data_IF_279145557135
#
_entry.id   IF_279145557135
#
_cell.length_a   1.000
_cell.length_b   1.000
_cell.length_c   1.000
_cell.angle_alpha   90.00
_cell.angle_beta   90.00
_cell.angle_gamma   90.00
#
_symmetry.space_group_name_H-M   'P 1'
#
loop_
_entity.id
_entity.type
_entity.pdbx_description
1 polymer ?
#
# COMPACT_ATOMS: atom_id res chain seq x y z
N UNK A 1 -8.71 -31.30 10.86
CA UNK A 1 -8.86 -29.64 11.36
C UNK A 1 -10.15 -28.78 11.42
N UNK A 2 -10.44 -28.54 12.03
CA UNK A 2 -11.81 -27.50 12.55
C UNK A 2 -11.68 -26.55 11.33
N UNK A 3 -12.98 -26.32 10.95
CA UNK A 3 -12.77 -25.12 9.59
C UNK A 3 -12.58 -23.44 10.39
N UNK A 4 -13.34 -23.37 11.31
CA UNK A 4 -12.71 -22.40 12.07
C UNK A 4 -11.72 -21.74 12.19
N UNK A 5 -10.54 -23.28 12.61
CA UNK A 5 -9.08 -23.39 13.43
C UNK A 5 -8.53 -22.67 11.95
N UNK A 6 -9.03 -23.75 10.85
CA UNK A 6 -8.39 -23.23 9.45
C UNK A 6 -8.28 -21.80 9.12
N UNK A 7 -9.68 -21.36 9.48
CA UNK A 7 -9.40 -19.77 8.88
C UNK A 7 -8.89 -18.94 9.55
N UNK A 8 -8.74 -19.15 10.98
CA UNK A 8 -7.97 -18.21 11.98
C UNK A 8 -6.61 -18.42 11.22
N UNK A 9 -5.70 -19.67 11.51
CA UNK A 9 -4.55 -20.31 11.57
C UNK A 9 -4.27 -19.06 9.80
N UNK A 10 -5.13 -19.11 8.66
CA UNK A 10 -5.23 -18.93 7.32
C UNK A 10 -4.77 -16.95 7.43
N UNK A 11 -5.38 -16.86 8.60
CA UNK A 11 -5.63 -15.51 8.72
C UNK A 11 -4.13 -14.53 9.47
N UNK A 12 -3.64 -15.47 10.70
CA UNK A 12 -2.69 -15.71 10.88
C UNK A 12 -1.40 -15.18 10.14
N UNK A 13 -1.61 -16.47 9.61
CA UNK A 13 -0.33 -16.42 9.00
C UNK A 13 -0.38 -15.47 7.53
N UNK A 14 -1.52 -15.02 7.36
CA UNK A 14 -1.44 -13.75 5.70
C UNK A 14 -0.98 -12.56 6.41
N UNK A 15 -1.42 -12.30 7.80
CA UNK A 15 -0.74 -11.26 8.46
C UNK A 15 0.27 -10.74 8.96
N UNK A 16 1.19 -12.05 9.02
CA UNK A 16 2.27 -12.73 9.13
C UNK A 16 3.60 -12.09 7.91
N UNK A 17 3.14 -13.14 7.00
CA UNK A 17 3.64 -12.84 5.87
C UNK A 17 3.33 -10.97 4.93
N UNK A 18 2.22 -10.70 5.25
CA UNK A 18 1.63 -9.24 4.27
C UNK A 18 2.21 -8.00 5.34
N UNK A 19 2.56 -8.04 6.50
CA UNK A 19 2.86 -6.91 7.13
C UNK A 19 4.32 -6.76 6.83
N UNK A 20 5.60 -7.53 7.01
CA UNK A 20 6.51 -7.41 6.49
C UNK A 20 6.43 -7.17 5.32
N UNK A 21 5.91 -7.69 4.17
CA UNK A 21 6.27 -7.67 2.77
C UNK A 21 5.40 -6.25 2.75
N UNK A 22 4.15 -5.57 2.85
CA UNK A 22 3.83 -4.13 2.99
C UNK A 22 4.92 -3.37 3.24
N UNK A 23 5.64 -2.87 4.38
CA UNK A 23 6.79 -2.58 4.66
C UNK A 23 8.00 -2.60 3.96
N UNK A 24 8.39 -3.77 3.29
CA UNK A 24 9.39 -3.94 2.73
C UNK A 24 9.36 -3.06 1.10
N UNK A 25 7.97 -3.40 0.70
CA UNK A 25 7.78 -2.92 -0.82
C UNK A 25 7.21 -1.11 -0.53
N UNK A 26 7.29 -0.45 0.64
CA UNK A 26 6.90 0.78 1.15
C UNK A 26 8.02 1.24 0.49
N UNK A 27 9.30 1.09 1.34
CA UNK A 27 10.78 1.92 2.17
C UNK A 27 11.22 0.77 1.01
N UNK A 28 10.56 0.23 0.25
CA UNK A 28 11.70 -0.24 -0.92
C UNK A 28 10.91 0.85 -2.46
N UNK A 29 9.82 1.36 -2.52
CA UNK A 29 9.43 2.39 -3.64
C UNK A 29 10.38 3.45 -3.12
N UNK A 30 10.40 4.23 -1.82
CA UNK A 30 11.58 5.18 -1.49
C UNK A 30 13.13 4.82 -2.06
N UNK A 31 13.45 3.68 -1.35
CA UNK A 31 14.80 2.85 -1.95
C UNK A 31 15.34 3.08 -3.44
N UNK A 32 14.08 2.69 -3.92
CA UNK A 32 13.97 2.82 -5.10
C UNK A 32 14.37 3.85 -5.97
N UNK A 33 13.60 5.06 -5.38
CA UNK A 33 13.64 6.40 -6.38
C UNK A 33 14.87 7.09 -5.68
N UNK A 34 15.43 6.57 -4.35
CA UNK A 34 16.47 7.26 -4.23
C UNK A 34 18.00 6.85 -4.63
N UNK A 35 17.78 5.38 -5.36
CA UNK A 35 19.11 4.74 -6.23
C UNK A 35 19.20 5.44 -7.76
N UNK A 36 17.83 5.73 -7.59
CA UNK A 36 17.38 6.27 -9.36
C UNK A 36 18.41 7.76 -9.32
N UNK A 37 17.76 7.94 -7.94
CA UNK A 37 18.75 9.81 -8.19
C UNK A 37 20.28 9.72 -7.92
N UNK A 38 20.87 9.21 -7.91
CA UNK A 38 21.72 8.15 -7.47
C UNK A 38 22.75 8.30 -6.51
N UNK A 39 21.66 8.34 -5.25
CA UNK A 39 21.97 7.91 -3.50
C UNK A 39 22.01 6.47 -3.52
N UNK A 40 23.09 5.89 -2.38
CA UNK A 40 23.46 5.07 -1.82
C UNK A 40 22.37 4.71 -1.01
N UNK A 41 21.73 3.95 -0.65
CA UNK A 41 21.15 3.26 0.69
C UNK A 41 22.25 2.52 1.83
N UNK A 42 22.02 3.48 2.65
CA UNK A 42 22.91 3.15 4.17
C UNK A 42 21.95 2.12 5.26
N UNK A 43 20.92 2.31 5.31
CA UNK A 43 20.25 1.29 6.60
C UNK A 43 18.94 1.11 5.58
N UNK A 44 18.48 -0.40 5.64
CA UNK A 44 16.68 -0.76 5.34
C UNK A 44 16.57 -1.77 6.46
N UNK A 45 15.11 -1.31 7.18
CA UNK A 45 14.89 -2.22 8.38
C UNK A 45 13.45 -2.38 7.93
N UNK A 46 12.60 -3.46 7.85
CA UNK A 46 11.97 -3.95 7.66
C UNK A 46 11.13 -3.78 9.11
N UNK A 47 11.61 -4.43 10.37
CA UNK A 47 10.87 -4.34 11.51
C UNK A 47 11.87 -2.79 11.82
N UNK A 48 10.52 -1.89 12.50
CA UNK A 48 10.56 -0.15 12.07
C UNK A 48 10.07 0.21 10.95
N UNK A 49 10.00 -0.25 10.08
CA UNK A 49 9.50 0.48 8.74
C UNK A 49 10.76 1.84 8.60
N UNK A 50 11.82 1.45 8.16
CA UNK A 50 12.89 2.87 8.13
C UNK A 50 13.88 2.66 6.94
N UNK A 51 14.19 3.56 5.81
CA UNK A 51 14.78 3.01 4.88
C UNK A 51 16.12 4.70 5.55
N UNK A 52 17.11 4.82 5.32
CA UNK A 52 17.96 5.70 5.04
C UNK A 52 19.18 5.33 3.28
N UNK A 53 19.61 6.85 3.32
CA UNK A 53 20.38 7.01 2.16
C UNK A 53 21.19 8.20 2.20
N UNK A 54 22.33 8.19 1.57
CA UNK A 54 22.86 9.44 1.69
C UNK A 54 23.48 9.23 0.01
N UNK A 55 23.57 10.93 -0.57
CA UNK A 55 24.10 11.43 -1.86
C UNK A 55 22.71 11.21 -2.35
N UNK A 56 23.15 11.08 -3.61
CA UNK A 56 21.74 11.49 -4.93
C UNK A 56 21.78 12.89 -4.99
N UNK A 57 21.12 13.54 -5.76
CA UNK A 57 20.54 14.23 -6.39
C UNK A 57 19.07 14.73 -7.00
N UNK A 58 18.14 15.17 -6.25
CA UNK A 58 16.96 15.37 -6.25
C UNK A 58 16.73 16.69 -6.98
N UNK A 59 16.03 16.23 -7.68
CA UNK A 59 15.02 17.97 -8.27
C UNK A 59 13.71 17.78 -7.47
N UNK A 60 12.54 19.18 -7.81
CA UNK A 60 11.31 18.89 -6.81
C UNK A 60 10.54 17.92 -7.74
N UNK A 61 10.74 17.40 -9.12
CA UNK A 61 10.18 16.17 -9.48
C UNK A 61 10.25 14.88 -8.89
N UNK A 62 12.00 14.47 -8.93
CA UNK A 62 12.13 13.16 -8.19
C UNK A 62 12.17 13.27 -6.70
N UNK A 63 12.10 14.61 -6.11
CA UNK A 63 11.56 14.49 -4.48
C UNK A 63 10.40 13.99 -4.16
N UNK A 64 9.41 14.46 -5.36
CA UNK A 64 7.96 14.15 -5.21
C UNK A 64 8.16 12.70 -5.59
N UNK A 65 8.54 11.97 -6.24
CA UNK A 65 8.26 10.87 -6.85
C UNK A 65 9.06 9.76 -5.21
N UNK A 66 10.01 10.11 -5.03
CA UNK A 66 10.76 9.33 -3.48
C UNK A 66 9.27 9.76 -2.45
N UNK A 67 8.85 10.66 -2.49
CA UNK A 67 7.94 10.55 -1.45
C UNK A 67 6.46 9.80 -1.52
N UNK A 68 5.77 9.60 -3.09
CA UNK A 68 4.84 8.83 -3.27
C UNK A 68 4.84 7.76 -3.68
N UNK A 69 6.56 7.06 -3.84
CA UNK A 69 6.82 5.80 -4.05
C UNK A 69 6.59 4.97 -2.87
N UNK A 70 7.07 5.19 -1.88
CA UNK A 70 6.33 4.28 -0.53
C UNK A 70 4.96 3.54 -0.74
N UNK A 71 4.20 4.35 -0.57
CA UNK A 71 2.56 4.63 -1.21
C UNK A 71 2.22 3.36 -2.56
N UNK A 72 2.78 3.72 -3.76
CA UNK A 72 3.08 3.50 -4.93
C UNK A 72 2.98 2.38 -5.51
N UNK A 73 4.41 1.88 -4.67
CA UNK A 73 4.95 0.41 -4.95
C UNK A 73 4.09 -0.93 -4.58
N UNK A 74 3.36 -0.17 -3.44
CA UNK A 74 2.58 -1.78 -3.09
C UNK A 74 1.34 -1.48 -3.96
N UNK A 75 0.54 -0.60 -3.78
CA UNK A 75 -0.48 -0.39 -4.70
C UNK A 75 -0.42 -0.78 -6.17
N UNK A 76 0.76 -0.52 -6.31
CA UNK A 76 1.08 -1.08 -7.92
C UNK A 76 1.21 -2.80 -8.02
N UNK A 77 2.00 -3.15 -6.77
CA UNK A 77 1.70 -4.93 -6.86
C UNK A 77 1.01 -5.29 -6.51
N UNK A 78 -0.26 -5.08 -5.79
CA UNK A 78 -1.03 -5.13 -4.81
C UNK A 78 -2.19 -5.24 -6.41
N UNK A 79 -2.26 -4.07 -7.55
CA UNK A 79 -2.89 -4.31 -8.66
C UNK A 79 -2.55 -5.41 -9.80
N UNK A 80 -1.35 -5.28 -10.04
CA UNK A 80 -1.26 -6.77 -10.70
C UNK A 80 -1.05 -8.05 -10.31
N UNK A 81 -1.04 -7.92 -8.72
CA UNK A 81 -1.75 -9.43 -8.50
C UNK A 81 -3.01 -9.56 -8.75
N UNK A 82 -4.22 -8.13 -8.55
CA UNK A 82 -5.56 -8.54 -8.57
C UNK A 82 -5.36 -8.75 -10.03
N UNK A 83 -4.90 -8.78 -10.79
CA UNK A 83 -4.84 -8.97 -12.56
C UNK A 83 -4.98 -10.22 -12.33
N UNK A 84 -3.77 -10.67 -11.99
CA UNK A 84 -3.44 -12.46 -12.06
C UNK A 84 -4.42 -13.11 -10.84
N UNK A 85 -5.07 -12.45 -10.40
CA UNK A 85 -5.66 -13.66 -9.35
C UNK A 85 -6.85 -14.70 -10.06
N UNK A 86 -6.63 -15.76 -9.21
CA UNK A 86 -7.81 -16.89 -9.53
C UNK A 86 -8.67 -16.98 -9.16
N UNK A 87 -9.96 -16.36 -9.65
CA UNK A 87 -11.27 -17.07 -8.71
C UNK A 87 -11.57 -18.46 -8.04
N UNK A 88 -11.01 -19.67 -9.76
CA UNK A 88 -11.36 -21.17 -9.26
C UNK A 88 -10.50 -21.54 -7.87
N UNK A 89 -9.23 -21.03 -7.31
CA UNK A 89 -9.20 -21.44 -6.95
C UNK A 89 -9.40 -21.32 -5.10
N UNK A 90 -10.09 -22.54 -4.82
CA UNK A 90 -11.09 -22.66 -3.18
C UNK A 90 -10.36 -22.73 -2.51
N UNK A 91 -9.10 -22.52 -2.16
CA UNK A 91 -7.94 -22.63 -1.01
C UNK A 91 -8.23 -21.56 0.38
N UNK A 92 -9.09 -21.85 1.29
CA UNK A 92 -8.86 -20.42 2.81
C UNK A 92 -7.99 -19.68 2.49
N UNK A 93 -7.27 -20.31 2.50
CA UNK A 93 -5.67 -19.50 3.06
C UNK A 93 -5.36 -18.61 1.77
N UNK A 94 -5.75 -19.18 0.77
CA UNK A 94 -5.32 -17.90 -0.77
C UNK A 94 -6.39 -16.78 -0.73
N UNK A 95 -7.85 -17.29 -0.29
CA UNK A 95 -9.17 -16.29 -0.51
C UNK A 95 -8.57 -15.22 0.49
N UNK A 96 -8.29 -15.49 1.67
CA UNK A 96 -7.98 -14.41 2.83
C UNK A 96 -6.60 -13.86 2.55
N UNK A 97 -5.99 -14.54 2.04
CA UNK A 97 -4.55 -14.18 1.58
C UNK A 97 -4.79 -12.84 0.54
N UNK A 98 -5.37 -13.16 -0.51
CA UNK A 98 -5.87 -12.23 -1.58
C UNK A 98 -6.30 -11.41 -1.41
N UNK A 99 -7.07 -11.28 -0.72
CA UNK A 99 -8.27 -9.87 -0.12
C UNK A 99 -7.71 -9.15 0.84
N UNK A 100 -6.64 -9.67 1.83
CA UNK A 100 -5.42 -8.98 2.62
C UNK A 100 -4.10 -8.11 2.09
N UNK A 101 -3.82 -8.90 0.90
CA UNK A 101 -2.91 -8.70 -0.11
C UNK A 101 -3.47 -7.51 -0.73
N UNK A 102 -4.93 -7.20 -1.39
CA UNK A 102 -5.04 -5.96 -1.91
C UNK A 102 -5.72 -4.93 -0.32
N UNK A 103 -6.00 -5.61 0.34
CA UNK A 103 -6.87 -4.69 1.37
C UNK A 103 -5.77 -3.66 2.03
N UNK A 104 -4.37 -4.12 2.29
CA UNK A 104 -3.53 -3.45 3.45
C UNK A 104 -2.94 -1.98 2.66
N UNK A 105 -2.56 -2.22 0.85
CA UNK A 105 -1.73 -1.66 0.04
C UNK A 105 -2.83 -0.16 -0.07
N UNK A 106 -4.30 -1.01 -0.57
CA UNK A 106 -5.41 0.03 -0.50
C UNK A 106 -5.71 0.49 0.67
N UNK A 107 -5.58 0.00 1.70
CA UNK A 107 -5.99 0.65 2.99
C UNK A 107 -4.90 1.90 3.31
N UNK A 108 -3.41 2.09 2.82
CA UNK A 108 -2.74 3.06 3.01
C UNK A 108 -3.17 4.04 2.26
N UNK A 109 -3.53 3.96 0.78
CA UNK A 109 -4.27 5.48 0.03
C UNK A 109 -5.09 6.31 1.34
N UNK A 110 -5.54 5.89 2.14
CA UNK A 110 -6.25 6.86 3.16
C UNK A 110 -5.47 7.91 4.42
N UNK A 111 -4.38 7.29 4.26
CA UNK A 111 -3.55 8.58 4.57
C UNK A 111 -3.26 9.71 3.41
N UNK A 112 -3.06 9.28 2.47
CA UNK A 112 -3.28 10.25 1.21
C UNK A 112 -4.44 11.03 0.63
N UNK A 113 -5.82 10.36 1.90
CA UNK A 113 -7.10 11.47 1.84
C UNK A 113 -6.77 11.77 2.40
N UNK A 114 -6.36 11.97 3.86
CA UNK A 114 -6.89 12.21 5.03
C UNK A 114 -5.50 13.28 5.23
N UNK A 115 -4.42 13.34 4.62
CA UNK A 115 -2.90 14.10 5.20
C UNK A 115 -3.21 15.45 4.54
N UNK A 116 -3.71 15.46 3.08
CA UNK A 116 -4.13 17.02 2.37
C UNK A 116 -5.63 17.33 2.97
N UNK A 117 -6.28 16.99 3.34
CA UNK A 117 -7.06 17.95 4.38
C UNK A 117 -6.55 18.28 5.36
N UNK A 118 -5.64 17.75 5.84
CA UNK A 118 -4.87 18.22 7.38
C UNK A 118 -4.03 19.65 7.30
N UNK A 119 -3.29 19.26 6.00
CA UNK A 119 -2.58 20.01 5.22
C UNK A 119 -3.18 21.80 4.91
N UNK A 120 -4.30 21.41 4.71
CA UNK A 120 -5.58 22.33 4.33
C UNK A 120 -5.46 22.94 5.80
N UNK A 121 -5.58 22.48 6.90
CA UNK A 121 -6.01 23.18 8.11
C UNK A 121 -5.06 23.23 9.08
N UNK A 122 -3.90 23.23 8.59
CA UNK A 122 -2.90 23.50 9.17
C UNK A 122 -2.01 22.55 9.84
N UNK A 123 -2.29 21.37 10.02
CA UNK A 123 -2.41 20.31 10.88
C UNK A 123 -2.10 19.17 10.76
N UNK A 124 -1.64 19.10 9.44
CA UNK A 124 -0.45 18.19 8.81
C UNK A 124 0.63 17.54 9.17
N UNK A 125 1.00 16.22 9.83
CA UNK A 125 2.24 15.87 10.27
C UNK A 125 3.69 15.86 8.72
N UNK A 126 4.42 16.71 9.62
CA UNK A 126 5.33 17.38 8.84
C UNK A 126 6.31 15.64 8.33
N UNK A 127 6.01 14.84 9.19
CA UNK A 127 7.01 13.65 8.97
C UNK A 127 6.19 12.66 7.51
N UNK A 128 5.38 13.36 7.65
CA UNK A 128 3.98 12.10 6.29
C UNK A 128 4.59 12.58 4.99
N UNK A 129 4.32 11.05 4.49
CA UNK A 129 5.37 11.02 3.08
C UNK A 129 3.96 11.96 2.25
N UNK A 130 2.97 12.27 2.13
CA UNK A 130 1.43 13.03 1.57
C UNK A 130 1.64 14.27 2.00
N UNK A 131 2.08 15.02 3.18
CA UNK A 131 2.42 16.28 2.99
C UNK A 131 4.20 16.51 2.70
N UNK A 132 4.95 15.73 2.95
CA UNK A 132 6.01 16.33 1.94
C UNK A 132 6.08 16.33 0.72
N UNK A 133 4.86 15.43 -0.01
CA UNK A 133 4.42 15.17 -1.44
C UNK A 133 4.09 16.45 -1.55
N UNK A 134 3.29 17.13 -0.67
CA UNK A 134 2.40 18.51 -1.69
C UNK A 134 3.65 19.76 -1.24
N UNK A 135 4.49 19.58 -0.63
CA UNK A 135 5.40 20.39 -0.40
C UNK A 135 6.60 20.55 -1.82
N UNK A 136 6.99 19.19 -1.89
CA UNK A 136 7.75 18.97 -3.10
C UNK A 136 7.22 19.18 -3.98
N UNK A 137 5.96 18.79 -4.63
CA UNK A 137 5.23 18.93 -5.75
C UNK A 137 4.99 19.99 -6.29
N UNK A 138 4.58 21.02 -5.31
CA UNK A 138 3.37 22.71 -5.09
C UNK A 138 2.55 21.71 -6.09
N UNK A 139 1.62 20.76 -5.72
CA UNK A 139 0.52 20.74 -5.68
C UNK A 139 -0.70 21.11 -5.20
N UNK A 140 -1.90 21.82 -5.68
CA UNK A 140 -2.84 21.77 -4.77
C UNK A 140 -2.75 20.37 -3.62
N UNK A 141 -3.25 20.41 -2.42
CA UNK A 141 -3.86 19.87 -1.63
C UNK A 141 -4.80 19.09 -2.14
N UNK A 142 -5.82 19.71 -2.46
CA UNK A 142 -7.19 18.89 -3.62
C UNK A 142 -6.74 18.13 -4.47
N UNK A 143 -5.71 18.82 -5.30
CA UNK A 143 -5.41 17.36 -6.36
C UNK A 143 -4.97 16.53 -5.76
N UNK A 144 -4.37 16.10 -4.64
CA UNK A 144 -3.51 15.08 -4.46
C UNK A 144 -4.60 14.10 -3.51
N UNK A 145 -5.73 14.90 -3.16
CA UNK A 145 -7.27 14.71 -2.23
C UNK A 145 -7.86 13.62 -3.55
N UNK A 146 -8.48 14.42 -4.58
CA UNK A 146 -9.28 13.75 -5.65
C UNK A 146 -8.60 12.52 -6.07
N UNK A 147 -6.79 12.79 -6.32
CA UNK A 147 -5.82 11.38 -7.09
C UNK A 147 -5.67 10.75 -6.30
N UNK A 148 -6.08 10.53 -4.92
CA UNK A 148 -6.12 9.46 -3.89
C UNK A 148 -7.36 8.85 -3.91
N UNK A 149 -8.51 9.64 -3.92
CA UNK A 149 -9.77 8.93 -3.95
C UNK A 149 -10.19 8.43 -4.73
N UNK A 150 -9.58 8.64 -6.42
CA UNK A 150 -10.12 7.82 -7.59
C UNK A 150 -9.12 6.59 -7.49
N UNK A 151 -8.41 6.90 -6.89
CA UNK A 151 -6.81 5.82 -6.76
C UNK A 151 -7.73 4.53 -5.93
N UNK A 152 -7.84 5.08 -5.02
CA UNK A 152 -8.79 3.81 -4.20
C UNK A 152 -10.04 3.37 -4.67
N UNK A 153 -10.86 4.22 -5.37
CA UNK A 153 -12.01 3.93 -5.83
C UNK A 153 -11.49 3.09 -6.63
N UNK A 154 -10.75 2.76 -7.77
CA UNK A 154 -10.18 1.89 -8.76
C UNK A 154 -9.51 0.68 -8.02
N UNK A 155 -8.86 0.91 -6.90
CA UNK A 155 -8.24 -0.97 -6.55
C UNK A 155 -9.65 -1.53 -5.82
N UNK A 156 -10.46 -0.56 -4.99
CA UNK A 156 -11.90 -1.53 -4.45
C UNK A 156 -12.86 -1.72 -6.12
N UNK A 157 -13.45 -1.49 -6.91
CA UNK A 157 -13.40 -1.48 -7.89
C UNK A 157 -13.13 -2.93 -8.98
N UNK A 158 -11.22 -2.93 -9.02
CA UNK A 158 -10.81 -3.69 -9.23
C UNK A 158 -10.71 -5.12 -8.41
N UNK A 159 -10.75 -4.87 -7.68
CA UNK A 159 -10.83 -6.12 -6.27
C UNK A 159 -12.64 -6.82 -6.33
N UNK A 160 -13.23 -5.85 -6.32
CA UNK A 160 -14.97 -6.41 -6.55
C UNK A 160 -15.26 -6.62 -8.30
N UNK A 161 -14.91 -6.39 -8.90
CA UNK A 161 -14.34 -7.08 -10.49
C UNK A 161 -14.03 -8.06 -10.93
N UNK A 162 -12.34 -8.65 -9.59
CA UNK A 162 -12.14 -9.74 -10.66
C UNK A 162 -12.62 -10.93 -8.83
N UNK A 163 -14.13 -10.34 -7.85
CA UNK A 163 -14.47 -11.38 -7.21
C UNK A 163 -13.80 -11.40 -5.82
N UNK A 164 -12.57 -11.21 -5.43
CA UNK A 164 -11.59 -11.28 -4.67
C UNK A 164 -12.40 -11.11 -3.26
N UNK A 165 -13.31 -9.67 -3.23
CA UNK A 165 -14.15 -9.29 -2.40
C UNK A 165 -15.17 -10.77 -1.53
N UNK A 166 -15.49 -10.82 -3.10
CA UNK A 166 -17.04 -11.63 -2.98
C UNK A 166 -16.43 -13.12 -2.48
N UNK A 167 -15.40 -13.75 -3.32
CA UNK A 167 -14.77 -15.06 -2.43
C UNK A 167 -14.16 -15.19 -0.93
N UNK A 168 -13.59 -13.74 -1.01
CA UNK A 168 -13.26 -13.46 0.42
C UNK A 168 -14.69 -14.03 1.55
N UNK A 169 -15.74 -13.22 1.47
CA UNK A 169 -16.91 -13.07 2.07
C UNK A 169 -17.89 -14.48 2.12
N UNK A 170 -17.57 -15.37 0.67
CA UNK A 170 -17.87 -16.54 0.55
C UNK A 170 -17.33 -17.64 1.41
N UNK A 171 -16.06 -17.35 1.58
CA UNK A 171 -15.33 -18.05 2.48
C UNK A 171 -15.36 -18.00 3.93
N UNK A 172 -15.48 -16.71 4.34
CA UNK A 172 -15.82 -16.47 6.23
C UNK A 172 -16.85 -16.83 6.34
N UNK A 173 -18.71 -16.65 5.55
CA UNK A 173 -19.63 -16.86 6.12
C UNK A 173 -19.73 -18.43 6.16
N UNK A 174 -18.79 -19.79 5.19
CA UNK A 174 -19.36 -20.93 5.12
C UNK A 174 -19.61 -21.41 6.33
N UNK A 175 -19.74 -21.02 7.66
CA UNK A 175 -20.05 -21.97 8.83
C UNK A 175 -21.43 -21.11 9.38
N UNK A 176 -21.91 -20.45 8.63
CA UNK A 176 -23.03 -19.84 9.68
C UNK A 176 -24.34 -20.05 8.30
#
# INVERSE_FOLDING_TARGET
MNLKVKKILSLFASILILIPLYVALHEGGHALTAVLCGARITQFRILGAYMAYEGGIFTSLTLSLFHISGMLLPVLVSILYSLAYRGRIESIFYRIFSFLFILIPTGSILAWVIVPILYLLGQAPQTDDAAKFIDSSGLSPWVVLLGAILLFACCLFLAWKKKIIQNYWATVKRDI
#
